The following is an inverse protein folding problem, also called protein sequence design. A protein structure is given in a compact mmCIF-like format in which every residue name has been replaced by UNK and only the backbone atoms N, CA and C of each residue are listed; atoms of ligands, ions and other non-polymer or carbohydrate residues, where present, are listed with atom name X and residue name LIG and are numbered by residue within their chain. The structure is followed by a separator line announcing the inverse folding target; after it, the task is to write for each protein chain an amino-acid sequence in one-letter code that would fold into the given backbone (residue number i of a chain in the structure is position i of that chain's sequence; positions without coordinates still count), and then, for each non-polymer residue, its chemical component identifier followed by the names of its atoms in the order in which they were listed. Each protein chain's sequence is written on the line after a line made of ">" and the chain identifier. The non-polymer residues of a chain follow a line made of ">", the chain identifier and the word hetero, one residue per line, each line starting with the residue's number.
data_IF_348701240270
#
_entry.id   IF_348701240270
#
_cell.length_a   1.000
_cell.length_b   1.000
_cell.length_c   1.000
_cell.angle_alpha   90.00
_cell.angle_beta   90.00
_cell.angle_gamma   90.00
#
_symmetry.space_group_name_H-M   'P 1'
#
loop_
_entity.id
_entity.type
_entity.pdbx_description
1 polymer ?
#
# COMPACT_ATOMS: atom_id res chain seq x y z
N UNK A 1 13.80 -36.90 -43.28
CA UNK A 1 14.07 -35.52 -42.62
C UNK A 1 13.52 -34.85 -42.12
N UNK A 2 12.34 -35.46 -41.11
CA UNK A 2 11.14 -34.91 -40.07
C UNK A 2 10.46 -35.27 -38.81
N UNK A 3 11.64 -36.00 -38.08
CA UNK A 3 11.38 -36.24 -36.78
C UNK A 3 12.35 -35.53 -35.99
N UNK A 4 12.71 -34.74 -36.07
CA UNK A 4 13.66 -33.73 -34.90
C UNK A 4 13.31 -32.76 -34.74
N UNK A 5 12.01 -31.79 -35.37
CA UNK A 5 11.77 -30.75 -35.30
C UNK A 5 10.33 -30.94 -33.79
N UNK A 6 9.68 -31.65 -33.57
CA UNK A 6 8.96 -31.90 -32.69
C UNK A 6 9.21 -32.07 -30.76
N UNK A 7 10.74 -32.47 -31.02
CA UNK A 7 11.26 -32.60 -29.93
C UNK A 7 11.62 -30.80 -29.16
N UNK A 8 12.05 -30.44 -30.19
CA UNK A 8 12.25 -28.80 -29.96
C UNK A 8 10.91 -28.16 -29.21
N UNK A 9 9.69 -28.37 -30.17
CA UNK A 9 8.95 -27.25 -30.15
C UNK A 9 8.03 -27.55 -28.36
N UNK A 10 8.13 -28.91 -27.83
CA UNK A 10 8.25 -29.57 -26.77
C UNK A 10 8.62 -28.92 -25.71
N UNK A 11 10.35 -29.43 -25.79
CA UNK A 11 11.19 -28.59 -24.89
C UNK A 11 10.90 -26.91 -24.75
N UNK A 12 10.56 -26.46 -25.93
CA UNK A 12 10.71 -24.71 -25.26
C UNK A 12 8.94 -24.93 -24.74
N UNK A 13 8.26 -25.69 -25.07
CA UNK A 13 6.82 -25.74 -23.95
C UNK A 13 6.52 -25.96 -22.53
N UNK A 14 7.75 -27.11 -22.34
CA UNK A 14 7.93 -27.72 -21.04
C UNK A 14 8.81 -26.06 -20.27
N UNK A 15 9.38 -25.33 -20.97
CA UNK A 15 10.18 -24.45 -20.27
C UNK A 15 9.14 -23.30 -19.93
N UNK A 16 8.32 -22.82 -20.92
CA UNK A 16 7.42 -21.52 -20.44
C UNK A 16 6.46 -21.93 -19.77
N UNK A 17 6.14 -23.41 -19.16
CA UNK A 17 5.40 -23.83 -18.29
C UNK A 17 5.90 -23.80 -17.33
N UNK A 18 7.10 -23.60 -16.85
CA UNK A 18 7.84 -23.34 -15.25
C UNK A 18 7.84 -22.50 -15.18
N UNK A 19 8.57 -21.53 -16.57
CA UNK A 19 8.16 -19.69 -15.87
C UNK A 19 6.98 -19.10 -15.84
N UNK A 20 6.25 -19.61 -16.27
CA UNK A 20 4.15 -19.52 -16.23
C UNK A 20 3.89 -19.48 -14.56
N UNK A 21 4.21 -20.62 -14.10
CA UNK A 21 3.95 -21.77 -12.69
C UNK A 21 4.72 -20.66 -11.56
N UNK A 22 5.94 -20.33 -12.21
CA UNK A 22 7.16 -19.46 -11.21
C UNK A 22 6.72 -18.04 -11.02
N UNK A 23 6.27 -17.78 -12.21
CA UNK A 23 5.66 -15.94 -12.30
C UNK A 23 4.48 -16.16 -11.15
N UNK A 24 3.47 -16.81 -11.80
CA UNK A 24 2.50 -17.53 -10.48
C UNK A 24 2.38 -17.52 -9.26
N UNK A 25 3.53 -18.52 -8.71
CA UNK A 25 3.96 -18.29 -7.77
C UNK A 25 4.55 -17.17 -6.95
N UNK A 26 5.59 -16.26 -7.49
CA UNK A 26 5.82 -15.16 -6.86
C UNK A 26 5.00 -14.01 -7.13
N UNK A 27 4.00 -14.11 -8.06
CA UNK A 27 2.65 -13.15 -8.21
C UNK A 27 1.89 -13.38 -6.69
N UNK A 28 1.48 -14.57 -6.54
CA UNK A 28 0.98 -15.71 -5.34
C UNK A 28 1.71 -15.08 -3.85
N UNK A 29 2.74 -14.85 -3.80
CA UNK A 29 3.69 -14.70 -2.50
C UNK A 29 3.46 -13.17 -2.68
N UNK A 30 3.39 -12.25 -3.10
CA UNK A 30 3.26 -10.66 -3.36
C UNK A 30 1.74 -10.10 -2.82
N UNK A 31 0.99 -11.17 -3.55
CA UNK A 31 -0.67 -11.14 -3.01
C UNK A 31 -0.52 -11.07 -1.79
N UNK A 32 -0.26 -12.58 -1.23
CA UNK A 32 -0.18 -13.10 0.05
C UNK A 32 0.11 -11.87 1.01
N UNK A 33 1.25 -10.93 0.93
CA UNK A 33 1.93 -10.38 1.55
C UNK A 33 1.09 -8.69 1.81
N UNK A 34 0.20 -8.43 0.34
CA UNK A 34 -0.68 -7.38 0.43
C UNK A 34 -1.45 -7.66 1.14
N UNK A 35 -2.40 -9.33 1.09
CA UNK A 35 -3.29 -9.45 2.23
C UNK A 35 -2.98 -9.79 3.64
N UNK A 36 -1.68 -9.78 4.04
CA UNK A 36 -1.30 -9.90 5.23
C UNK A 36 -1.26 -8.34 5.87
N UNK A 37 -0.59 -7.42 5.06
CA UNK A 37 -0.54 -6.28 5.16
C UNK A 37 -2.14 -5.32 5.69
N UNK A 38 -2.91 -5.81 4.91
CA UNK A 38 -4.33 -5.39 4.70
C UNK A 38 -4.68 -6.23 6.32
N UNK A 39 -5.03 -6.99 6.63
CA UNK A 39 -5.21 -7.66 7.78
C UNK A 39 -4.62 -7.20 8.70
N UNK A 40 -3.16 -6.73 9.32
CA UNK A 40 -2.59 -5.97 10.16
C UNK A 40 -3.16 -4.61 9.88
N UNK A 41 -3.47 -3.86 8.68
CA UNK A 41 -4.51 -2.68 8.65
C UNK A 41 -5.51 -2.62 9.64
N UNK A 42 -5.99 -4.03 9.41
CA UNK A 42 -8.01 -3.83 9.91
C UNK A 42 -7.37 -4.32 11.56
N UNK A 43 -6.63 -5.09 11.79
CA UNK A 43 -6.32 -5.12 13.13
C UNK A 43 -6.09 -4.00 14.09
N UNK A 44 -5.02 -2.63 13.77
CA UNK A 44 -4.50 -2.05 14.45
C UNK A 44 -5.71 -0.87 14.00
N UNK A 45 -6.83 -1.12 12.90
CA UNK A 45 -8.06 0.13 12.57
C UNK A 45 -9.14 -0.14 14.32
N UNK A 46 -9.37 -1.41 14.46
CA UNK A 46 -10.75 -1.76 15.14
C UNK A 46 -9.85 -2.06 16.52
N UNK A 47 -8.82 -2.50 16.88
CA UNK A 47 -7.91 -2.04 18.63
C UNK A 47 -8.62 -0.60 19.08
N UNK A 48 -8.97 -0.46 19.83
CA UNK A 48 -9.03 0.40 20.62
C UNK A 48 -8.39 1.71 20.84
N UNK A 49 -7.22 1.27 21.23
CA UNK A 49 -6.22 1.96 21.99
C UNK A 49 -4.85 1.36 21.41
N UNK A 50 -4.08 1.99 20.52
CA UNK A 50 -2.65 1.68 20.05
C UNK A 50 -1.53 1.57 21.36
N UNK A 51 -1.62 2.52 22.14
CA UNK A 51 -1.01 3.18 23.30
C UNK A 51 -1.14 1.75 24.55
N UNK A 52 -2.35 0.97 24.52
CA UNK A 52 -2.46 -0.26 25.63
C UNK A 52 -2.05 -1.51 24.74
N UNK A 53 -2.00 -1.50 23.64
CA UNK A 53 -1.96 -2.74 22.54
C UNK A 53 -0.32 -2.57 22.71
N UNK A 54 0.62 -1.65 22.75
CA UNK A 54 1.88 -1.41 22.53
C UNK A 54 2.67 -1.63 23.94
N UNK A 55 1.76 -1.07 24.92
CA UNK A 55 2.49 -1.17 26.74
C UNK A 55 1.81 -2.16 27.22
N UNK A 56 0.56 -2.62 27.06
CA UNK A 56 0.55 -4.02 28.24
C UNK A 56 -0.07 -4.67 26.80
N UNK A 57 -0.06 -5.21 26.13
CA UNK A 57 -0.71 -6.24 25.15
C UNK A 57 -2.03 -6.36 25.21
N UNK A 58 -2.91 -5.54 25.70
CA UNK A 58 -3.69 -5.71 25.55
C UNK A 58 -4.67 -4.96 24.34
N UNK A 59 -5.45 -6.08 23.74
CA UNK A 59 -6.45 -5.71 22.61
C UNK A 59 -7.56 -5.79 23.30
N UNK A 60 -7.93 -4.36 23.28
CA UNK A 60 -9.73 -4.09 23.89
C UNK A 60 -10.44 -3.59 22.70
N UNK A 61 -11.58 -3.96 22.03
CA UNK A 61 -12.70 -3.38 21.41
C UNK A 61 -13.76 -3.22 22.03
N UNK A 62 -13.81 -1.57 21.87
CA UNK A 62 -15.04 -1.28 22.04
C UNK A 62 -16.24 -0.46 21.19
N UNK A 63 -17.28 -1.75 20.81
CA UNK A 63 -18.42 -1.47 19.70
C UNK A 63 -19.31 -0.51 19.56
N UNK A 64 -19.87 0.55 19.21
CA UNK A 64 -20.37 1.11 19.42
C UNK A 64 -21.23 1.59 18.15
N UNK A 65 -22.55 0.65 18.33
CA UNK A 65 -23.34 0.81 16.97
C UNK A 65 -23.90 1.49 16.57
N UNK A 66 -23.93 2.80 17.03
CA UNK A 66 -24.94 4.23 17.03
C UNK A 66 -23.75 5.43 17.29
N UNK A 67 -23.14 5.43 16.03
CA UNK A 67 -21.76 6.28 16.70
C UNK A 67 -22.35 7.34 15.42
N UNK A 68 -22.06 8.66 16.38
CA UNK A 68 -22.21 10.13 15.91
C UNK A 68 -21.74 10.70 14.38
N UNK A 69 -21.92 10.55 13.26
CA UNK A 69 -21.33 10.80 11.79
C UNK A 69 -21.12 12.03 11.81
N UNK A 70 -21.96 13.16 12.31
CA UNK A 70 -21.70 14.25 12.13
C UNK A 70 -20.21 14.97 12.90
N UNK A 71 -19.48 13.81 13.46
CA UNK A 71 -18.38 13.61 14.02
C UNK A 71 -17.45 13.77 12.88
N UNK A 72 -17.81 13.21 11.89
CA UNK A 72 -17.46 12.29 10.93
C UNK A 72 -16.66 13.52 9.90
N UNK A 73 -17.76 14.42 9.54
CA UNK A 73 -17.35 15.79 9.09
C UNK A 73 -16.68 16.77 9.75
N UNK A 74 -16.63 17.07 10.61
CA UNK A 74 -16.27 17.57 12.08
C UNK A 74 -14.36 17.72 11.92
N UNK A 75 -14.03 18.06 11.14
CA UNK A 75 -12.34 18.65 10.67
C UNK A 75 -12.07 19.56 11.17
N UNK A 76 -11.32 19.81 13.04
CA UNK A 76 -10.80 20.37 13.44
C UNK A 76 -9.19 20.20 13.48
N UNK A 77 -8.24 20.45 13.62
CA UNK A 77 -6.69 20.55 13.45
C UNK A 77 -6.51 20.69 14.89
N UNK A 78 -7.14 21.13 15.91
CA UNK A 78 -6.57 21.42 17.23
C UNK A 78 -5.99 20.02 18.06
N UNK A 79 -6.91 19.14 17.46
CA UNK A 79 -6.19 17.79 17.71
C UNK A 79 -4.53 17.49 17.73
N UNK A 80 -3.94 18.28 16.78
CA UNK A 80 -3.07 17.55 16.32
C UNK A 80 -1.89 18.14 17.75
N UNK A 81 -2.39 18.96 18.45
CA UNK A 81 -1.57 19.23 20.04
C UNK A 81 -1.64 18.13 20.93
N UNK A 82 -2.30 16.83 20.71
CA UNK A 82 -2.18 15.57 21.40
C UNK A 82 -0.90 14.79 20.64
N UNK A 83 0.00 14.34 21.89
CA UNK A 83 0.67 13.41 20.98
C UNK A 83 0.42 12.24 20.81
N UNK A 84 -0.97 11.46 21.48
CA UNK A 84 -1.27 10.03 20.79
C UNK A 84 -2.18 10.39 19.69
N UNK A 85 -2.87 11.41 19.28
CA UNK A 85 -3.49 11.54 17.94
C UNK A 85 -2.56 11.96 17.21
N UNK A 86 -1.25 12.44 17.06
CA UNK A 86 0.18 12.61 16.23
C UNK A 86 0.53 11.14 15.72
N UNK A 87 0.83 10.54 16.85
CA UNK A 87 1.19 9.47 16.97
C UNK A 87 0.62 8.34 16.03
N UNK A 88 -0.40 8.46 15.85
CA UNK A 88 -1.52 7.47 15.16
C UNK A 88 -1.62 7.72 13.85
N UNK A 89 -1.92 9.04 13.84
CA UNK A 89 -2.18 9.73 12.40
C UNK A 89 -0.42 9.75 11.10
N UNK A 90 0.48 9.23 12.41
CA UNK A 90 2.11 9.45 11.39
C UNK A 90 2.27 7.99 10.99
N UNK A 91 1.47 6.91 11.73
CA UNK A 91 1.81 5.42 12.13
C UNK A 91 0.73 5.27 10.75
N UNK A 92 -0.55 5.46 10.57
CA UNK A 92 -1.75 5.62 9.30
C UNK A 92 -0.53 5.80 8.30
N UNK A 93 -0.17 7.50 7.79
CA UNK A 93 0.20 8.17 7.03
C UNK A 93 1.53 7.00 6.49
N UNK A 94 2.24 6.72 7.48
CA UNK A 94 3.68 5.96 6.91
C UNK A 94 3.12 4.37 6.27
N UNK A 95 1.82 3.65 7.07
CA UNK A 95 1.42 2.58 6.74
C UNK A 95 0.89 2.71 5.68
N UNK A 96 0.44 3.39 5.04
CA UNK A 96 -0.62 3.87 3.47
C UNK A 96 0.68 4.14 2.49
N UNK A 97 1.56 4.61 2.93
CA UNK A 97 2.65 5.14 1.84
C UNK A 97 3.45 3.41 1.43
N UNK A 98 3.68 2.71 2.71
CA UNK A 98 4.28 1.12 2.24
C UNK A 98 2.87 0.15 2.26
N UNK A 99 2.16 -0.01 2.23
CA UNK A 99 0.68 -0.37 1.27
C UNK A 99 0.83 0.34 0.14
N UNK A 100 1.23 1.41 -0.05
CA UNK A 100 0.83 1.66 -1.77
C UNK A 100 2.23 1.14 -2.31
N UNK A 101 3.49 1.49 -1.91
CA UNK A 101 4.71 0.52 -2.53
C UNK A 101 4.42 -0.96 -2.64
N UNK A 102 3.84 -2.07 -2.03
CA UNK A 102 3.75 -3.16 -1.87
C UNK A 102 2.30 -3.23 -2.46
N UNK A 103 1.61 -3.12 -2.72
CA UNK A 103 0.04 -3.27 -3.84
C UNK A 103 0.99 -2.87 -4.93
N UNK A 104 1.82 -1.22 -5.93
CA UNK A 104 2.33 -1.59 -6.43
C UNK A 104 3.91 -2.49 -6.76
N UNK A 105 4.44 -3.08 -5.73
CA UNK A 105 5.36 -4.23 -6.38
C UNK A 105 4.81 -4.90 -7.03
N UNK A 106 3.48 -5.61 -6.10
CA UNK A 106 2.64 -6.82 -6.38
C UNK A 106 1.99 -6.97 -8.03
N UNK A 107 1.02 -5.69 -7.99
CA UNK A 107 0.82 -5.65 -9.39
C UNK A 107 1.10 -4.59 -10.57
N UNK A 108 1.68 -3.46 -10.39
CA UNK A 108 2.44 -2.66 -11.13
C UNK A 108 1.61 -1.90 -11.71
N UNK A 109 0.22 -1.81 -11.54
CA UNK A 109 -0.79 -0.76 -11.67
C UNK A 109 -1.20 0.16 -10.65
N UNK A 110 -0.92 1.78 -11.38
CA UNK A 110 -0.88 2.92 -10.22
C UNK A 110 -2.35 3.24 -10.19
N UNK A 111 -3.19 2.73 -11.09
CA UNK A 111 -4.61 2.77 -10.61
C UNK A 111 -5.14 1.78 -9.83
N UNK A 112 -4.93 0.59 -9.57
CA UNK A 112 -5.24 -0.15 -8.77
C UNK A 112 -4.93 -0.05 -7.43
N UNK A 113 -3.60 0.58 -7.03
CA UNK A 113 -2.65 1.08 -6.02
C UNK A 113 -3.92 2.49 -5.54
N UNK A 114 -4.08 3.20 -6.34
CA UNK A 114 -4.63 4.32 -5.94
C UNK A 114 -6.21 3.97 -5.29
N UNK A 115 -7.06 2.90 -6.45
CA UNK A 115 -7.59 2.90 -5.96
C UNK A 115 -8.35 1.77 -4.64
N UNK A 116 -7.25 1.06 -4.35
CA UNK A 116 -7.45 0.28 -3.53
C UNK A 116 -6.73 0.95 -1.96
N UNK A 117 -5.83 2.11 -2.41
CA UNK A 117 -5.34 2.65 -0.87
C UNK A 117 -6.69 3.71 -0.40
N UNK A 118 -7.13 4.17 -1.23
CA UNK A 118 -8.14 5.32 -1.39
C UNK A 118 -9.80 4.36 -0.94
N UNK A 119 -9.66 3.36 -1.59
CA UNK A 119 -10.98 2.38 -0.83
C UNK A 119 -10.73 1.83 0.84
N UNK A 120 -9.13 1.69 1.07
CA UNK A 120 -9.27 1.38 2.08
C UNK A 120 -8.82 2.66 3.48
N UNK A 121 -8.84 3.89 3.13
CA UNK A 121 -8.35 5.18 3.62
C UNK A 121 -9.90 5.19 4.07
N UNK A 122 -10.79 5.23 3.29
CA UNK A 122 -12.26 5.38 3.66
C UNK A 122 -12.87 4.63 4.36
N UNK A 123 -12.68 2.91 4.19
CA UNK A 123 -13.22 2.16 4.84
C UNK A 123 -12.57 2.13 6.76
N UNK A 124 -11.34 2.66 6.42
CA UNK A 124 -10.76 2.34 7.84
C UNK A 124 -10.96 3.56 8.49
N UNK A 125 -11.58 4.44 8.32
CA UNK A 125 -11.73 5.94 9.12
C UNK A 125 -13.17 5.94 9.37
N UNK A 126 -14.43 5.24 7.91
CA UNK A 126 -15.94 4.47 8.74
C UNK A 126 -15.79 3.66 9.85
N UNK A 127 -14.83 2.66 9.91
CA UNK A 127 -14.46 1.87 10.62
C UNK A 127 -14.49 2.21 12.21
N UNK A 128 -13.46 3.20 12.10
CA UNK A 128 -12.77 3.64 13.17
C UNK A 128 -14.27 4.73 14.10
N UNK A 129 -14.90 4.43 13.29
CA UNK A 129 -16.18 5.48 14.61
C UNK A 129 -16.93 4.46 15.42
N UNK A 130 -16.90 3.13 14.39
CA UNK A 130 -17.83 1.93 15.00
C UNK A 130 -16.85 1.26 16.19
N UNK A 131 -15.68 2.05 16.80
CA UNK A 131 -15.07 1.29 17.45
C UNK A 131 -14.06 2.37 18.70
N UNK A 132 -15.21 3.37 19.04
CA UNK A 132 -15.16 4.24 19.85
C UNK A 132 -13.82 5.50 19.43
N UNK A 133 -13.10 5.68 18.34
CA UNK A 133 -11.91 6.38 17.73
C UNK A 133 -12.84 6.60 17.05
N UNK A 134 -11.95 8.39 16.88
CA UNK A 134 -11.95 9.58 16.29
C UNK A 134 -11.82 10.01 14.65
N UNK A 135 -12.59 8.77 13.97
CA UNK A 135 -12.82 8.40 12.63
C UNK A 135 -13.29 9.84 11.88
N UNK A 136 -12.22 11.04 10.83
CA UNK A 136 -12.77 12.11 10.31
C UNK A 136 -12.28 11.87 9.05
N UNK A 137 -13.20 13.03 7.80
CA UNK A 137 -13.03 12.93 6.67
C UNK A 137 -11.39 13.46 6.08
N UNK A 138 -11.05 14.35 7.50
CA UNK A 138 -9.41 14.84 7.46
C UNK A 138 -8.57 13.70 7.45
N UNK A 139 -8.76 12.91 7.51
CA UNK A 139 -7.96 11.78 7.89
C UNK A 139 -7.46 10.74 7.04
N UNK A 140 -8.66 10.66 6.20
CA UNK A 140 -8.54 10.21 4.88
C UNK A 140 -7.06 10.90 3.96
N UNK A 141 -7.52 12.28 4.46
CA UNK A 141 -6.24 13.01 3.83
C UNK A 141 -4.80 12.64 4.46
N UNK A 142 -4.38 12.42 5.24
CA UNK A 142 -3.17 12.17 6.02
C UNK A 142 -2.84 10.77 5.41
N UNK A 143 -3.78 9.98 4.93
CA UNK A 143 -3.69 8.24 4.16
C UNK A 143 -2.94 8.69 3.14
N UNK A 144 -4.15 9.48 2.52
CA UNK A 144 -3.74 9.54 1.39
C UNK A 144 -2.43 10.59 1.13
N UNK A 145 -1.88 11.41 2.12
CA UNK A 145 -1.14 12.19 1.80
C UNK A 145 0.23 11.15 1.93
N UNK A 146 0.75 9.82 2.62
CA UNK A 146 1.18 9.20 2.11
C UNK A 146 1.13 8.23 1.52
N UNK A 147 0.49 7.90 0.83
CA UNK A 147 0.22 7.46 -0.89
C UNK A 147 0.79 8.57 -1.94
N UNK A 148 0.23 9.98 -1.85
CA UNK A 148 0.79 10.64 -2.49
C UNK A 148 2.76 10.68 -2.71
N UNK A 149 2.87 10.67 -1.28
CA UNK A 149 4.78 10.78 -0.67
C UNK A 149 5.23 9.61 -2.32
N UNK A 150 4.26 8.49 -2.06
CA UNK A 150 4.72 7.15 -2.75
C UNK A 150 4.74 7.54 -4.52
N UNK A 151 3.70 8.45 -4.69
CA UNK A 151 3.66 8.66 -6.06
C UNK A 151 4.66 9.63 -6.47
N UNK A 152 5.13 10.74 -5.64
CA UNK A 152 6.24 11.84 -5.71
C UNK A 152 7.63 10.97 -5.86
N UNK A 153 8.23 10.04 -4.94
CA UNK A 153 9.10 9.28 -4.80
C UNK A 153 9.39 8.92 -6.28
N UNK A 154 8.82 8.05 -6.56
CA UNK A 154 8.18 7.25 -7.92
C UNK A 154 8.55 7.77 -9.14
N UNK A 155 8.13 8.77 -9.23
CA UNK A 155 8.03 10.52 -10.32
C UNK A 155 9.07 10.56 -10.07
N UNK A 156 10.35 10.84 -8.86
CA UNK A 156 11.88 11.50 -9.11
C UNK A 156 12.69 10.33 -9.42
N UNK A 157 11.96 8.63 -9.06
CA UNK A 157 12.98 7.95 -9.75
C UNK A 157 13.10 7.60 -10.59
N UNK A 158 11.87 7.68 -11.58
CA UNK A 158 11.84 7.57 -13.19
C UNK A 158 12.26 8.65 -13.76
N UNK A 159 12.02 9.66 -13.53
CA UNK A 159 12.68 11.18 -13.79
C UNK A 159 14.41 11.30 -14.31
N UNK A 160 14.92 10.61 -12.73
CA UNK A 160 15.93 10.67 -12.81
C UNK A 160 16.76 9.79 -13.66
N UNK A 161 16.19 8.26 -13.39
CA UNK A 161 16.45 7.21 -14.23
C UNK A 161 16.53 7.52 -15.74
N UNK A 162 15.39 8.29 -16.33
CA UNK A 162 15.68 8.73 -17.75
C UNK A 162 16.74 10.33 -17.76
N UNK A 163 16.74 11.03 -17.24
CA UNK A 163 18.01 11.48 -17.35
C UNK A 163 19.34 10.82 -17.29
N UNK A 164 19.19 10.54 -16.64
CA UNK A 164 21.11 9.32 -16.84
C UNK A 164 20.63 8.56 -17.59
N UNK A 165 20.34 7.87 -18.51
CA UNK A 165 20.51 6.94 -19.92
C UNK A 165 20.52 8.22 -20.90
N UNK A 166 19.61 9.75 -20.65
CA UNK A 166 20.15 10.19 -21.80
C UNK A 166 21.62 11.09 -21.81
N UNK A 167 21.61 11.39 -20.37
CA UNK A 167 23.51 11.71 -20.30
C UNK A 167 24.08 10.42 -20.64
N UNK A 168 24.34 8.94 -20.31
CA UNK A 168 25.13 8.22 -20.87
C UNK A 168 25.30 8.20 -22.35
N UNK A 169 23.82 8.07 -22.89
CA UNK A 169 23.65 7.94 -24.43
C UNK A 169 24.67 8.87 -24.88
N UNK A 170 24.63 10.34 -25.03
CA UNK A 170 25.16 11.57 -25.64
C UNK A 170 26.33 11.51 -25.13
N UNK A 171 27.23 10.84 -24.21
CA UNK A 171 28.81 10.61 -23.58
C UNK A 171 29.31 9.92 -24.66
N UNK A 172 28.06 8.92 -24.89
CA UNK A 172 28.49 7.19 -25.58
C UNK A 172 28.70 7.89 -26.97
N UNK A 173 28.03 8.43 -27.34
CA UNK A 173 27.72 9.46 -28.63
C UNK A 173 29.50 9.80 -29.27
N UNK A 174 29.87 10.72 -28.36
CA UNK A 174 30.76 11.80 -28.21
C UNK A 174 32.41 11.39 -28.24
N UNK A 175 31.95 9.89 -27.82
CA UNK A 175 33.48 8.90 -27.76
C UNK A 175 33.62 8.52 -29.35
N UNK A 176 32.64 8.43 -29.82
CA UNK A 176 33.06 7.72 -31.31
C UNK A 176 33.78 8.68 -32.40
#
# INVERSE_FOLDING_TARGET
>A
MASKFGCFFSFLRIDRSIYDHHLEEVIGLKGLLVCFAILLLCLFTFTESLSLLLSQQKVSFHYEPHPAFSSFLHNDLMNLQDLTYRRQKLGHFSYFFFLAILIYWAWRRHSFVFIMTLGAAFLTEIGQLFFSRSGRLLDVGYDMAGVCLFYLLYGCYRGGSWLYTKVNDEVSVNRQ
#
